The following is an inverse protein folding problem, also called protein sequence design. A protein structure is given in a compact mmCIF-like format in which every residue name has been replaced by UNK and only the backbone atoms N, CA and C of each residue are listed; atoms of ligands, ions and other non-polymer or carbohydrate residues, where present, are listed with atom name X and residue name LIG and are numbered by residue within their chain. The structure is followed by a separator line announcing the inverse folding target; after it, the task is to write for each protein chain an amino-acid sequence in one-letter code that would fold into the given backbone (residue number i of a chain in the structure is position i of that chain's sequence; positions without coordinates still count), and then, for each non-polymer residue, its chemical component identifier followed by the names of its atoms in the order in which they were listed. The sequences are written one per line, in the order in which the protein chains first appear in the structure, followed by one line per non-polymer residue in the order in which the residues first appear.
data_IF_279857834132
#
_entry.id   IF_279857834132
#
_cell.length_a   1.000
_cell.length_b   1.000
_cell.length_c   1.000
_cell.angle_alpha   90.00
_cell.angle_beta   90.00
_cell.angle_gamma   90.00
#
_symmetry.space_group_name_H-M   'P 1'
#
loop_
_entity.id
_entity.type
_entity.pdbx_description
1 polymer ?
#
# COMPACT_ATOMS: atom_id res chain seq x y z
N UNK A 1 -3.65 11.68 -10.71
CA UNK A 1 -4.83 10.63 -11.07
C UNK A 1 -5.43 10.66 -10.69
N UNK A 2 -6.82 10.60 -11.09
CA UNK A 2 -8.40 10.75 -10.67
C UNK A 2 -8.65 9.74 -9.68
N UNK A 3 -9.65 9.53 -8.85
CA UNK A 3 -10.05 8.64 -7.16
C UNK A 3 -10.48 7.31 -8.09
N UNK A 4 -11.20 7.59 -9.28
CA UNK A 4 -11.59 6.08 -9.59
C UNK A 4 -10.66 5.00 -10.33
N UNK A 5 -9.42 5.94 -10.82
CA UNK A 5 -8.16 5.03 -11.25
C UNK A 5 -7.31 4.66 -9.55
N UNK A 6 -7.19 5.15 -9.24
CA UNK A 6 -6.36 4.36 -8.10
C UNK A 6 -6.98 3.67 -7.14
N UNK A 7 -8.47 3.91 -7.19
CA UNK A 7 -9.67 2.47 -6.69
C UNK A 7 -8.78 1.09 -7.75
N UNK A 8 -9.48 1.67 -9.03
CA UNK A 8 -9.23 0.70 -9.74
C UNK A 8 -7.47 -0.34 -9.88
N UNK A 9 -6.45 0.47 -9.37
CA UNK A 9 -5.13 0.20 -9.53
C UNK A 9 -4.88 -0.39 -8.02
N UNK A 10 -5.48 0.17 -6.62
CA UNK A 10 -5.55 -0.56 -5.66
C UNK A 10 -6.21 -2.02 -5.35
N UNK A 11 -7.49 -2.09 -6.13
CA UNK A 11 -7.91 -3.30 -6.54
C UNK A 11 -7.40 -4.21 -7.40
N UNK A 12 -6.70 -4.21 -8.53
CA UNK A 12 -5.74 -4.88 -9.20
C UNK A 12 -4.15 -5.42 -8.45
N UNK A 13 -4.06 -4.67 -7.53
CA UNK A 13 -2.77 -4.64 -6.82
C UNK A 13 -2.93 -6.12 -5.68
N UNK A 14 -4.49 -5.31 -5.17
CA UNK A 14 -4.76 -6.24 -4.05
C UNK A 14 -5.18 -8.11 -4.52
N UNK A 15 -5.62 -8.08 -5.70
CA UNK A 15 -5.92 -9.44 -6.37
C UNK A 15 -4.67 -9.66 -7.08
N UNK A 16 -3.92 -8.93 -7.49
CA UNK A 16 -2.66 -9.83 -7.64
C UNK A 16 -2.02 -9.74 -6.57
N UNK A 17 -1.75 -9.61 -5.52
CA UNK A 17 -1.08 -9.57 -4.26
C UNK A 17 -1.31 -10.83 -3.42
N UNK A 18 -2.94 -11.32 -3.61
CA UNK A 18 -3.69 -12.14 -2.70
C UNK A 18 -3.55 -13.81 -3.70
N UNK A 19 -3.15 -13.24 -5.26
CA UNK A 19 -3.15 -14.24 -6.23
C UNK A 19 -1.70 -15.08 -5.59
N UNK A 20 -0.39 -13.98 -5.32
CA UNK A 20 1.05 -14.31 -5.81
C UNK A 20 1.61 -14.64 -4.16
N UNK A 21 0.61 -14.18 -3.14
CA UNK A 21 1.43 -14.21 -1.62
C UNK A 21 0.18 -14.70 -0.93
N UNK A 22 -0.93 -14.84 -1.47
CA UNK A 22 -2.25 -15.62 -0.17
C UNK A 22 -2.43 -14.40 0.84
N UNK A 23 -2.66 -14.59 1.95
CA UNK A 23 -3.21 -13.53 3.38
C UNK A 23 -2.08 -12.54 3.46
N UNK A 24 -0.34 -13.08 3.26
CA UNK A 24 0.45 -12.85 3.79
C UNK A 24 1.22 -11.47 2.66
N UNK A 25 -0.11 -11.23 1.89
CA UNK A 25 0.61 -9.76 0.82
C UNK A 25 0.27 -8.38 1.49
N UNK A 26 1.17 -7.39 0.80
CA UNK A 26 1.43 -6.19 0.85
C UNK A 26 1.41 -5.11 -0.46
N UNK A 27 0.45 -3.85 -0.50
CA UNK A 27 1.39 -3.15 -1.24
C UNK A 27 2.08 -1.68 -0.90
N UNK A 28 2.30 -1.26 -1.19
CA UNK A 28 3.04 0.09 -1.32
C UNK A 28 3.60 1.11 -2.39
N UNK A 29 3.19 2.29 -1.98
CA UNK A 29 3.15 3.37 -2.75
C UNK A 29 4.10 4.23 -2.30
N UNK A 30 5.32 5.01 -2.55
CA UNK A 30 6.47 5.61 -2.27
C UNK A 30 6.27 7.43 -2.54
N UNK A 31 6.28 8.29 -1.56
CA UNK A 31 6.69 9.07 -1.89
C UNK A 31 7.00 9.27 -3.18
N UNK A 32 6.16 10.91 -3.34
CA UNK A 32 7.17 11.43 -4.73
C UNK A 32 8.57 12.04 -4.69
N UNK A 33 8.57 12.22 -3.27
CA UNK A 33 10.49 12.87 -2.62
C UNK A 33 11.12 11.68 -3.18
N UNK A 34 11.12 10.38 -2.87
CA UNK A 34 12.24 9.07 -2.99
C UNK A 34 11.82 8.39 -4.30
N UNK A 35 10.76 8.17 -5.12
CA UNK A 35 10.70 7.84 -6.36
C UNK A 35 11.37 8.13 -7.42
N UNK A 36 12.13 7.15 -8.20
CA UNK A 36 12.50 7.50 -9.18
C UNK A 36 11.95 7.55 -10.39
N UNK A 37 10.63 6.90 -10.58
CA UNK A 37 9.84 6.54 -11.37
C UNK A 37 8.70 7.53 -11.63
N UNK A 38 8.47 8.46 -12.74
CA UNK A 38 7.79 9.30 -13.33
C UNK A 38 6.07 9.28 -13.32
N UNK A 39 5.96 7.80 -13.21
CA UNK A 39 4.74 7.17 -13.20
C UNK A 39 4.25 6.51 -12.34
N UNK A 40 2.84 6.97 -11.90
CA UNK A 40 2.25 6.45 -10.89
C UNK A 40 2.55 4.77 -10.80
N UNK A 41 2.73 3.98 -9.81
CA UNK A 41 3.39 2.67 -9.37
C UNK A 41 2.89 2.24 -8.12
N UNK A 42 2.57 1.00 -8.16
CA UNK A 42 2.38 0.70 -6.74
C UNK A 42 3.64 -0.58 -6.47
N UNK A 43 4.27 -0.82 -5.45
CA UNK A 43 5.23 -2.35 -5.48
C UNK A 43 4.22 -3.24 -4.68
N UNK A 44 4.43 -4.25 -5.66
CA UNK A 44 3.44 -5.53 -4.43
C UNK A 44 4.28 -6.66 -4.02
N UNK A 45 4.15 -7.47 -3.24
CA UNK A 45 5.27 -7.94 -2.50
C UNK A 45 4.41 -8.61 -1.07
N UNK A 46 5.33 -10.05 -0.77
CA UNK A 46 4.92 -10.68 0.74
C UNK A 46 5.43 -9.64 1.75
N UNK A 47 4.30 -9.88 2.43
CA UNK A 47 4.58 -8.72 3.78
C UNK A 47 5.80 -9.38 4.98
N UNK A 48 6.86 -8.48 5.54
CA UNK A 48 7.52 -8.62 6.14
C UNK A 48 6.78 -8.79 7.16
N UNK A 49 7.51 -10.28 8.43
CA UNK A 49 7.37 -10.91 10.06
C UNK A 49 8.12 -9.58 10.26
N UNK A 50 7.47 -9.05 11.43
CA UNK A 50 8.24 -8.25 12.29
C UNK A 50 8.20 -7.06 12.51
N UNK A 51 7.72 -6.20 11.06
CA UNK A 51 7.54 -4.98 10.98
C UNK A 51 7.47 -4.61 12.74
N UNK A 52 7.66 -2.85 12.72
CA UNK A 52 7.42 -2.05 13.47
C UNK A 52 6.93 -0.66 13.11
N UNK A 53 5.41 -1.06 12.58
CA UNK A 53 5.09 0.12 11.56
C UNK A 53 5.08 1.25 12.71
N UNK A 54 4.85 2.28 11.87
CA UNK A 54 4.45 3.48 12.76
C UNK A 54 3.05 3.71 12.49
N UNK A 55 2.44 5.10 12.11
CA UNK A 55 0.96 5.42 12.33
C UNK A 55 0.34 4.78 11.06
N UNK A 56 -1.37 4.45 11.55
CA UNK A 56 -1.65 3.26 10.63
C UNK A 56 -3.13 3.78 10.86
N UNK A 57 -4.06 3.59 10.39
CA UNK A 57 -5.56 3.33 10.23
C UNK A 57 -5.85 1.98 9.56
N UNK A 58 -7.17 1.29 10.06
CA UNK A 58 -8.16 0.59 9.60
C UNK A 58 -9.09 0.89 9.15
N UNK A 59 -9.29 0.56 7.95
CA UNK A 59 -10.52 0.57 6.88
C UNK A 59 -11.17 -0.30 6.99
N UNK A 60 -12.51 -0.52 5.97
CA UNK A 60 -13.13 -1.73 5.68
C UNK A 60 -13.08 -1.94 4.28
N UNK A 61 -13.39 -0.67 3.83
CA UNK A 61 -13.17 -0.95 1.94
C UNK A 61 -12.37 -0.48 1.10
N UNK A 62 -11.64 -0.93 0.40
CA UNK A 62 -10.96 -0.34 -0.75
C UNK A 62 -10.79 1.29 -1.35
N UNK A 63 -12.22 1.85 -1.14
CA UNK A 63 -12.33 3.30 -1.40
C UNK A 63 -12.54 4.10 -0.49
N UNK A 64 -11.87 2.93 0.63
CA UNK A 64 -11.62 4.18 2.06
C UNK A 64 -10.48 5.01 2.42
N UNK A 65 -9.55 3.88 1.56
CA UNK A 65 -7.95 3.91 1.48
C UNK A 65 -8.08 4.91 0.94
N UNK A 66 -7.06 6.08 2.27
CA UNK A 66 -6.70 7.42 1.74
C UNK A 66 -5.51 7.49 0.95
N UNK A 67 -5.31 8.63 0.15
CA UNK A 67 -4.05 9.20 -0.06
C UNK A 67 -3.78 10.06 0.73
N UNK A 68 -2.69 10.19 1.50
CA UNK A 68 -2.04 10.99 2.38
C UNK A 68 -2.00 12.30 1.24
N UNK A 69 -2.28 13.30 2.50
CA UNK A 69 -2.39 14.81 1.61
C UNK A 69 -1.04 15.64 0.89
N UNK A 70 -0.13 15.14 2.48
CA UNK A 70 1.16 15.71 2.87
C UNK A 70 2.20 14.87 1.81
N UNK A 71 1.47 14.60 1.17
CA UNK A 71 2.65 13.52 -0.39
C UNK A 71 3.90 12.97 0.41
N UNK A 72 3.18 11.93 1.54
CA UNK A 72 4.18 10.87 2.01
C UNK A 72 3.98 9.88 1.63
N UNK A 73 4.29 8.39 1.56
CA UNK A 73 4.34 7.25 1.18
C UNK A 73 3.16 6.43 2.28
N UNK A 74 2.75 5.73 1.15
CA UNK A 74 2.19 4.67 2.29
C UNK A 74 1.72 2.98 2.11
N UNK A 75 1.35 2.43 2.65
CA UNK A 75 1.28 0.70 2.47
C UNK A 75 0.55 0.19 3.18
N UNK A 76 -0.38 -0.85 2.75
CA UNK A 76 -1.69 -1.52 3.03
C UNK A 76 -1.22 -2.87 2.58
N UNK A 77 -2.29 -3.91 3.75
CA UNK A 77 -1.95 -4.91 4.16
C UNK A 77 -3.60 -5.93 4.26
N UNK A 78 -3.69 -6.95 4.00
CA UNK A 78 -4.65 -7.49 5.36
C UNK A 78 -4.71 -7.36 6.89
N UNK A 79 -5.54 -7.21 7.39
CA UNK A 79 -5.67 -6.69 8.60
C UNK A 79 -7.13 -7.45 9.42
N UNK A 80 -7.27 -9.10 9.08
CA UNK A 80 -8.64 -9.75 9.50
C UNK A 80 -9.45 -9.55 8.13
N UNK A 81 -10.93 -8.31 8.51
CA UNK A 81 -11.45 -8.18 7.42
C UNK A 81 -11.50 -6.79 7.09
N UNK A 82 -10.55 -6.18 7.42
CA UNK A 82 -10.00 -5.25 7.31
C UNK A 82 -8.89 -4.70 6.35
N UNK A 83 -8.79 -3.64 5.84
CA UNK A 83 -7.32 -3.27 5.36
C UNK A 83 -6.49 -2.41 6.46
N UNK A 84 -5.63 -2.94 6.76
CA UNK A 84 -4.27 -1.87 7.54
C UNK A 84 -3.66 -0.72 6.17
N UNK A 85 -3.98 0.43 6.49
CA UNK A 85 -2.88 1.45 5.96
C UNK A 85 -1.70 2.06 7.02
N UNK A 86 -1.06 1.76 6.82
CA UNK A 86 0.53 3.02 7.17
C UNK A 86 1.11 4.29 6.43
N UNK A 87 1.11 4.93 6.81
CA UNK A 87 0.76 6.47 6.44
C UNK A 87 2.06 7.43 7.24
N UNK A 88 2.61 8.37 6.85
CA UNK A 88 3.91 9.06 7.28
C UNK A 88 4.82 8.81 6.59
N UNK A 89 5.52 7.61 6.15
CA UNK A 89 7.07 6.95 5.66
C UNK A 89 6.76 7.94 4.22
N UNK A 90 8.20 7.90 3.92
CA UNK A 90 8.16 7.98 2.10
C UNK A 90 9.19 6.77 1.56
N UNK A 91 9.43 6.18 1.98
CA UNK A 91 9.96 5.05 1.41
C UNK A 91 9.39 3.76 2.47
N UNK A 92 8.13 3.53 1.45
CA UNK A 92 7.55 2.09 2.17
C UNK A 92 7.29 1.07 1.54
N UNK A 93 7.95 0.83 0.03
CA UNK A 93 7.98 -0.52 -0.68
C UNK A 93 9.20 -1.72 1.03
N UNK A 94 10.28 -1.12 1.63
CA UNK A 94 11.00 -1.99 2.27
C UNK A 94 10.12 -2.73 3.25
N UNK A 95 8.95 -2.34 3.55
CA UNK A 95 7.43 -2.95 4.07
C UNK A 95 7.58 -5.13 3.40
N UNK A 96 7.66 -4.59 2.47
CA UNK A 96 7.60 -5.99 1.65
C UNK A 96 9.22 -6.98 1.17
N UNK A 97 8.88 -8.15 1.19
CA UNK A 97 10.18 -8.92 0.46
C UNK A 97 10.00 -8.95 -0.99
N UNK A 98 11.52 -8.46 -1.36
CA UNK A 98 11.92 -8.17 -2.79
C UNK A 98 12.03 -9.60 -3.40
#
# INVERSE_FOLDING_TARGET
MPRQEQIALFKAAIAKGRELFGEEWGFAYNSWRVRTQCHAHVHIGKLLKGLAPGKFIDVARIEDIPIPKDDTGFWVHAAGNKFRVHYGEDITETTLLR
#
